data_IF_165214531552
#
_entry.id   IF_165214531552
#
_cell.length_a   1.000
_cell.length_b   1.000
_cell.length_c   1.000
_cell.angle_alpha   90.00
_cell.angle_beta   90.00
_cell.angle_gamma   90.00
#
_symmetry.space_group_name_H-M   'P 1'
#
loop_
_entity.id
_entity.type
_entity.pdbx_description
1 polymer ?
#
# COMPACT_ATOMS: atom_id res chain seq x y z
N UNK A 1 -3.62 30.78 2.46
CA UNK A 1 -2.02 30.70 2.60
C UNK A 1 -1.75 29.42 1.90
N UNK A 2 -1.05 28.81 0.82
CA UNK A 2 -0.69 27.98 0.36
C UNK A 2 0.65 27.49 1.03
N UNK A 3 0.38 26.62 1.87
CA UNK A 3 2.06 25.88 2.52
C UNK A 3 2.66 25.45 1.23
N UNK A 4 3.47 26.02 1.21
CA UNK A 4 4.52 25.54 0.10
C UNK A 4 4.77 24.18 0.98
N UNK A 5 5.09 23.34 1.03
CA UNK A 5 4.91 22.00 1.53
C UNK A 5 6.99 21.98 0.95
N UNK A 6 7.70 22.16 1.51
CA UNK A 6 9.11 22.00 1.22
C UNK A 6 9.43 20.23 1.08
N UNK A 7 9.74 19.65 -0.38
CA UNK A 7 10.07 18.81 -0.77
C UNK A 7 11.10 18.00 0.20
N UNK A 8 12.01 18.56 1.38
CA UNK A 8 13.02 18.27 1.83
C UNK A 8 12.01 17.66 3.50
N UNK A 9 11.07 18.18 3.76
CA UNK A 9 10.17 17.74 4.91
C UNK A 9 9.18 16.32 4.05
N UNK A 10 8.79 16.44 2.95
CA UNK A 10 8.48 14.86 2.60
C UNK A 10 9.11 13.95 2.31
N UNK A 11 10.52 13.97 2.41
CA UNK A 11 11.41 12.75 2.33
C UNK A 11 11.72 12.74 3.83
N UNK A 12 11.83 13.77 4.72
CA UNK A 12 12.14 13.19 5.89
C UNK A 12 11.01 12.36 6.60
N UNK A 13 9.81 12.51 6.29
CA UNK A 13 8.79 12.04 6.71
C UNK A 13 8.59 10.29 6.40
N UNK A 14 8.64 10.33 5.10
CA UNK A 14 8.92 9.09 4.16
C UNK A 14 10.14 8.16 5.08
N UNK A 15 11.22 8.71 4.84
CA UNK A 15 12.20 7.98 6.05
C UNK A 15 11.92 7.63 7.39
N UNK A 16 11.06 8.59 8.25
CA UNK A 16 10.79 8.36 9.35
C UNK A 16 9.64 7.26 9.66
N UNK A 17 8.81 7.55 8.56
CA UNK A 17 7.81 5.87 7.99
C UNK A 17 8.28 4.96 7.67
N UNK A 18 9.84 4.84 6.93
CA UNK A 18 9.94 3.30 6.42
C UNK A 18 10.87 3.22 7.64
N UNK A 19 11.64 3.82 8.67
CA UNK A 19 12.20 3.57 9.88
C UNK A 19 11.39 2.49 11.00
N UNK A 20 9.97 3.08 10.83
CA UNK A 20 8.60 2.61 11.54
C UNK A 20 8.72 0.68 10.89
N UNK A 21 8.59 0.64 9.50
CA UNK A 21 8.22 -0.17 8.99
C UNK A 21 9.34 -1.34 9.00
N UNK A 22 10.64 -0.61 8.82
CA UNK A 22 12.02 -1.14 9.23
C UNK A 22 12.22 -2.46 9.95
N UNK A 23 11.29 -2.36 10.83
CA UNK A 23 11.40 -2.61 12.64
C UNK A 23 10.16 -4.08 12.41
N UNK A 24 9.59 -3.82 11.22
CA UNK A 24 9.16 -5.29 11.05
C UNK A 24 9.85 -6.40 10.45
N UNK A 25 10.97 -5.82 9.96
CA UNK A 25 11.74 -6.83 9.00
C UNK A 25 13.22 -7.25 9.81
N UNK A 26 12.93 -8.43 10.15
CA UNK A 26 14.33 -8.79 11.00
C UNK A 26 15.78 -8.61 10.17
N UNK A 27 15.94 -8.88 8.78
CA UNK A 27 17.51 -8.52 8.31
C UNK A 27 17.28 -7.05 7.77
N UNK A 28 18.41 -6.40 7.78
CA UNK A 28 18.97 -5.56 6.77
C UNK A 28 18.23 -5.26 5.42
N UNK A 29 18.99 -6.60 4.47
CA UNK A 29 18.92 -6.12 2.84
C UNK A 29 16.81 -6.60 2.73
N UNK A 30 16.31 -6.88 3.12
CA UNK A 30 14.88 -6.75 3.17
C UNK A 30 14.23 -5.39 3.59
N UNK A 31 14.95 -4.56 4.31
CA UNK A 31 14.20 -3.36 4.74
C UNK A 31 14.90 -2.26 3.91
N UNK A 32 16.27 -2.16 3.41
CA UNK A 32 16.44 -1.72 2.18
C UNK A 32 15.88 -1.67 1.15
N UNK A 33 15.41 -2.98 0.76
CA UNK A 33 14.43 -3.11 -0.57
C UNK A 33 12.68 -2.76 -0.12
N UNK A 34 12.31 -3.28 0.63
CA UNK A 34 11.30 -2.53 1.01
C UNK A 34 11.29 -0.65 1.04
N UNK A 35 12.62 -0.35 1.55
CA UNK A 35 12.20 1.52 1.00
C UNK A 35 12.49 1.55 -0.36
N UNK A 36 13.15 0.82 -1.00
CA UNK A 36 13.34 1.16 -2.30
C UNK A 36 12.13 0.88 -3.24
N UNK A 37 11.73 -0.13 -3.05
CA UNK A 37 10.69 -0.49 -3.63
C UNK A 37 9.27 0.53 -3.36
N UNK A 38 8.75 1.39 -2.43
CA UNK A 38 8.38 2.41 -2.03
C UNK A 38 8.63 3.39 -3.04
N UNK A 39 9.76 3.86 -3.21
CA UNK A 39 10.36 4.82 -3.79
C UNK A 39 10.21 4.60 -5.13
N UNK A 40 10.40 3.53 -5.96
CA UNK A 40 9.68 2.72 -6.95
C UNK A 40 8.67 2.97 -7.34
N UNK A 41 7.70 2.57 -6.13
CA UNK A 41 6.14 2.93 -6.21
C UNK A 41 5.87 4.44 -6.52
N UNK A 42 6.66 5.34 -6.03
CA UNK A 42 6.05 6.76 -6.30
C UNK A 42 6.82 7.19 -7.09
N UNK A 43 7.92 6.52 -8.01
CA UNK A 43 8.58 7.16 -9.67
C UNK A 43 7.32 6.93 -10.62
N UNK A 44 7.30 8.30 -11.06
CA UNK A 44 6.51 8.40 -12.49
C UNK A 44 6.81 7.11 -13.61
N UNK A 45 6.84 6.11 -13.36
CA UNK A 45 6.99 4.64 -14.51
C UNK A 45 5.50 4.38 -15.12
N UNK A 46 5.56 4.28 -16.02
CA UNK A 46 4.39 3.86 -17.20
C UNK A 46 2.95 3.02 -16.49
N UNK A 47 4.26 2.17 -16.00
CA UNK A 47 3.32 0.60 -15.34
C UNK A 47 4.28 0.35 -13.72
N UNK A 48 3.47 0.14 -13.03
CA UNK A 48 3.64 -0.42 -11.68
C UNK A 48 3.82 -1.80 -11.43
N UNK A 49 5.13 -2.64 -12.44
CA UNK A 49 5.46 -3.90 -12.47
C UNK A 49 6.45 -3.68 -12.14
N UNK A 50 7.03 -5.31 -11.77
CA UNK A 50 8.38 -5.58 -10.78
C UNK A 50 9.29 -5.12 -12.15
N UNK A 51 9.16 -5.10 -13.61
CA UNK A 51 10.35 -4.49 -14.17
C UNK A 51 10.92 -3.23 -13.89
N UNK A 52 9.58 -2.22 -14.31
CA UNK A 52 9.84 -0.71 -14.04
C UNK A 52 9.97 -0.16 -12.60
N UNK A 53 9.97 -1.15 -11.85
CA UNK A 53 9.53 -0.55 -10.66
C UNK A 53 11.33 -0.85 -10.44
N UNK A 54 11.73 -2.06 -10.46
CA UNK A 54 13.36 -2.09 -10.77
C UNK A 54 14.03 -1.11 -11.37
N UNK A 55 13.51 -0.90 -12.62
CA UNK A 55 14.43 -0.16 -13.17
C UNK A 55 14.60 1.32 -12.64
N UNK A 56 13.38 1.78 -12.09
CA UNK A 56 13.34 2.89 -11.38
C UNK A 56 13.91 3.43 -10.64
N UNK A 57 14.28 2.14 -9.37
CA UNK A 57 15.28 2.18 -8.61
C UNK A 57 16.87 1.93 -8.64
N UNK A 58 17.36 1.46 -9.89
CA UNK A 58 18.09 0.87 -10.36
C UNK A 58 18.90 -0.27 -9.73
N UNK A 59 17.72 -1.62 -9.59
CA UNK A 59 18.01 -2.60 -9.69
C UNK A 59 18.31 -3.37 -11.21
N UNK A 60 18.87 -3.75 -11.48
CA UNK A 60 19.50 -4.74 -12.65
C UNK A 60 18.35 -5.63 -13.15
N UNK A 61 17.63 -6.12 -12.02
CA UNK A 61 16.72 -7.29 -12.56
C UNK A 61 15.47 -7.02 -11.51
N UNK A 62 14.23 -7.68 -11.67
CA UNK A 62 13.03 -7.72 -10.87
C UNK A 62 12.89 -8.30 -9.54
N UNK A 63 13.65 -9.23 -9.54
CA UNK A 63 13.32 -10.53 -8.64
C UNK A 63 13.83 -9.89 -7.26
N UNK A 64 14.63 -9.05 -6.96
CA UNK A 64 14.86 -8.53 -5.37
C UNK A 64 13.49 -8.03 -4.99
N UNK A 65 13.01 -6.65 -6.09
CA UNK A 65 11.39 -6.48 -5.39
C UNK A 65 10.55 -7.85 -5.50
N UNK A 66 10.08 -8.38 -6.19
CA UNK A 66 9.53 -9.21 -6.20
C UNK A 66 9.47 -9.79 -4.86
N UNK A 67 10.80 -10.65 -4.53
CA UNK A 67 11.01 -10.92 -3.20
C UNK A 67 10.44 -10.68 -2.02
N UNK A 68 10.55 -8.99 -1.99
CA UNK A 68 9.96 -8.38 -0.94
C UNK A 68 8.67 -8.46 -0.84
N UNK A 69 7.89 -9.04 -1.75
CA UNK A 69 6.56 -9.16 -1.75
C UNK A 69 6.05 -10.40 -1.53
N UNK A 70 6.77 -11.60 -1.86
CA UNK A 70 6.14 -12.96 -1.72
C UNK A 70 7.06 -13.66 -0.89
N UNK A 71 8.45 -13.52 -0.50
CA UNK A 71 9.07 -14.37 0.53
C UNK A 71 9.87 -13.53 1.98
N UNK A 72 9.35 -12.35 1.96
CA UNK A 72 10.03 -11.48 2.91
C UNK A 72 8.78 -12.34 4.19
N UNK A 73 9.01 -12.66 5.02
CA UNK A 73 8.22 -12.83 6.59
C UNK A 73 7.88 -11.41 7.19
N UNK A 74 6.78 -11.42 7.73
CA UNK A 74 6.39 -9.55 8.47
C UNK A 74 5.19 -10.10 8.66
N UNK A 75 4.35 -9.42 9.80
CA UNK A 75 3.41 -9.12 10.32
C UNK A 75 2.91 -8.19 9.96
N UNK A 76 1.47 -9.00 8.95
CA UNK A 76 0.41 -7.98 8.06
C UNK A 76 -0.58 -6.92 9.37
N UNK A 77 -0.84 -7.75 10.30
CA UNK A 77 -1.58 -6.90 11.32
C UNK A 77 -0.79 -5.90 12.00
N UNK A 78 0.31 -6.29 12.41
CA UNK A 78 1.35 -5.06 12.75
C UNK A 78 1.94 -3.85 11.93
N UNK A 79 1.69 -4.28 10.34
CA UNK A 79 2.06 -3.48 9.47
C UNK A 79 0.93 -2.30 9.59
N UNK A 80 -0.41 -2.83 9.55
CA UNK A 80 -1.92 -2.25 9.62
C UNK A 80 -1.86 -1.30 10.72
N UNK A 81 -1.76 -1.86 11.64
CA UNK A 81 -1.97 -0.93 12.51
C UNK A 81 -0.80 0.36 12.63
N UNK A 82 0.51 0.42 12.25
CA UNK A 82 1.53 1.09 12.14
C UNK A 82 0.90 2.02 11.16
N UNK A 83 0.34 1.59 10.08
CA UNK A 83 0.29 2.57 8.78
C UNK A 83 -1.38 3.43 9.48
N UNK A 84 -2.63 2.42 10.32
CA UNK A 84 -3.59 3.54 10.82
C UNK A 84 -3.00 4.15 12.26
N UNK A 85 -1.57 4.16 12.84
CA UNK A 85 -1.57 4.97 13.71
C UNK A 85 -0.45 5.96 13.60
N UNK A 86 0.21 6.05 12.35
CA UNK A 86 0.62 7.12 11.09
C UNK A 86 -0.38 8.14 10.75
N UNK A 87 -1.28 7.50 10.53
CA UNK A 87 -2.76 8.44 9.78
C UNK A 87 -3.23 9.15 10.51
N UNK A 88 -3.00 8.57 11.88
CA UNK A 88 -4.09 9.15 13.21
C UNK A 88 -3.35 10.14 13.64
N UNK A 89 -1.86 10.29 13.76
CA UNK A 89 -0.90 10.78 14.41
C UNK A 89 -0.59 12.26 13.07
N UNK A 90 -1.29 12.49 11.89
CA UNK A 90 -0.26 13.11 11.50
C UNK A 90 -2.02 14.06 10.79
N UNK A 91 -3.56 13.26 10.58
CA UNK A 91 -4.82 13.73 10.25
C UNK A 91 -5.47 13.72 10.93
N UNK A 92 -5.50 12.68 12.11
CA UNK A 92 -6.60 12.88 13.37
C UNK A 92 -6.74 14.31 13.38
N UNK A 93 -7.78 14.53 14.13
CA UNK A 93 -8.47 15.68 14.28
C UNK A 93 -10.00 15.61 15.51
N UNK A 94 -10.42 16.15 16.55
CA UNK A 94 -11.22 16.08 17.38
C UNK A 94 -12.74 15.77 16.57
N UNK A 95 -12.11 16.52 15.91
CA UNK A 95 -14.11 16.87 14.66
C UNK A 95 -13.64 15.57 13.25
N UNK A 96 -12.81 15.28 13.19
CA UNK A 96 -12.42 13.86 12.01
C UNK A 96 -13.39 12.77 11.79
N UNK A 97 -14.23 12.57 10.53
CA UNK A 97 -15.11 11.93 10.35
C UNK A 97 -14.33 10.77 9.84
N UNK A 98 -14.86 9.29 10.00
CA UNK A 98 -14.33 8.03 9.71
C UNK A 98 -15.15 7.92 8.31
N UNK A 99 -14.52 7.87 7.37
CA UNK A 99 -15.51 7.36 5.67
C UNK A 99 -15.25 5.70 5.33
N UNK A 100 -16.09 4.94 5.57
CA UNK A 100 -16.03 3.35 5.52
C UNK A 100 -16.52 3.74 3.99
N UNK A 101 -15.81 2.83 2.86
CA UNK A 101 -16.48 2.02 1.70
C UNK A 101 -15.98 1.25 1.48
N UNK A 102 -16.84 0.28 0.28
CA UNK A 102 -16.86 -0.68 -0.01
C UNK A 102 -15.86 -1.29 -1.14
N UNK A 103 -14.85 -1.53 -1.43
CA UNK A 103 -14.00 -2.03 -2.76
C UNK A 103 -14.33 -3.01 -3.07
N UNK A 104 -14.92 -2.63 -4.62
CA UNK A 104 -15.43 -4.05 -5.17
C UNK A 104 -14.35 -4.39 -6.19
N UNK A 105 -13.86 -5.49 -6.10
CA UNK A 105 -12.89 -6.22 -7.38
C UNK A 105 -13.77 -7.05 -8.27
N UNK A 106 -13.80 -6.72 -9.57
CA UNK A 106 -14.34 -7.64 -10.85
C UNK A 106 -13.42 -8.69 -10.95
N UNK A 107 -13.94 -9.90 -11.08
CA UNK A 107 -13.71 -11.38 -11.24
C UNK A 107 -14.09 -11.75 -12.10
N UNK A 108 -13.61 -12.33 -12.94
CA UNK A 108 -13.96 -13.52 -14.43
C UNK A 108 -14.10 -14.39 -13.70
N UNK A 109 -15.11 -15.40 -14.01
CA UNK A 109 -15.16 -16.50 -13.65
C UNK A 109 -16.74 -16.74 -13.08
N UNK A 110 -17.47 -17.44 -12.95
CA UNK A 110 -18.96 -18.12 -11.70
C UNK A 110 -18.44 -18.64 -10.76
N UNK A 111 -18.03 -19.03 -10.36
CA UNK A 111 -17.42 -20.15 -9.56
C UNK A 111 -15.62 -19.90 -8.72
N UNK A 112 -15.25 -18.19 -8.26
CA UNK A 112 -14.65 -18.12 -7.61
C UNK A 112 -15.01 -18.32 -6.14
N UNK A 113 -14.23 -18.28 -5.13
CA UNK A 113 -14.77 -17.90 -4.05
C UNK A 113 -14.83 -16.78 -3.55
N UNK A 114 -15.76 -16.48 -2.72
CA UNK A 114 -16.57 -15.10 -2.27
C UNK A 114 -16.84 -14.20 -3.32
N UNK A 115 -17.31 -14.67 -4.66
CA UNK A 115 -17.74 -14.26 -5.72
C UNK A 115 -19.19 -14.06 -5.80
N UNK A 116 -20.04 -12.80 -6.22
CA UNK A 116 -21.50 -12.48 -6.18
C UNK A 116 -21.49 -11.72 -7.43
N UNK A 117 -22.31 -12.11 -7.78
CA UNK A 117 -23.13 -10.72 -8.66
C UNK A 117 -23.89 -9.65 -7.99
N UNK A 118 -23.04 -8.39 -8.30
CA UNK A 118 -23.49 -7.40 -6.83
C UNK A 118 -22.99 -6.34 -7.89
N UNK A 119 -23.79 -5.22 -7.67
CA UNK A 119 -23.52 -3.63 -7.84
C UNK A 119 -21.57 -3.81 -7.51
N UNK A 120 -21.00 -3.05 -8.02
CA UNK A 120 -19.42 -2.68 -8.32
C UNK A 120 -19.86 -1.34 -8.80
N UNK A 121 -18.92 -0.68 -7.29
CA UNK A 121 -18.92 0.87 -7.69
C UNK A 121 -18.13 1.27 -8.84
N UNK A 122 -16.64 0.58 -8.61
CA UNK A 122 -15.36 0.80 -9.29
C UNK A 122 -16.14 0.46 -10.96
N UNK A 123 -16.85 0.00 -11.31
CA UNK A 123 -17.27 -0.23 -13.02
C UNK A 123 -18.50 0.18 -12.73
N UNK A 124 -19.51 0.69 -12.42
CA UNK A 124 -20.63 1.33 -11.87
C UNK A 124 -21.71 0.90 -12.73
N UNK A 125 -21.75 -0.90 -12.87
CA UNK A 125 -22.60 -1.51 -12.94
C UNK A 125 -22.85 -2.93 -12.31
N UNK A 126 -23.74 -3.79 -11.99
CA UNK A 126 -24.18 -5.20 -11.60
C UNK A 126 -22.80 -5.96 -12.20
N UNK A 127 -21.99 -6.48 -11.73
CA UNK A 127 -20.81 -7.42 -12.23
C UNK A 127 -20.39 -8.57 -11.12
N UNK A 128 -19.76 -9.58 -11.52
CA UNK A 128 -19.65 -10.91 -10.75
C UNK A 128 -17.95 -10.02 -9.79
N UNK A 129 -18.36 -9.69 -8.91
CA UNK A 129 -17.30 -8.97 -7.93
C UNK A 129 -17.53 -9.69 -6.07
N UNK A 130 -15.97 -9.75 -6.40
CA UNK A 130 -15.26 -9.97 -4.50
C UNK A 130 -15.46 -8.30 -4.28
N UNK A 131 -16.69 -8.00 -2.92
CA UNK A 131 -16.79 -7.06 -2.02
C UNK A 131 -16.20 -7.29 -0.32
N UNK A 132 -14.45 -6.67 -0.43
CA UNK A 132 -14.08 -7.02 0.46
C UNK A 132 -14.73 -5.61 1.54
N UNK A 133 -15.11 -6.26 2.22
CA UNK A 133 -15.22 -4.84 3.87
C UNK A 133 -14.18 -5.24 4.12
N UNK A 134 -13.14 -4.12 4.57
CA UNK A 134 -12.31 -3.75 5.84
C UNK A 134 -12.97 -3.41 7.03
N UNK A 135 -12.89 -4.30 7.78
CA UNK A 135 -13.40 -4.33 8.91
C UNK A 135 -12.11 -3.78 10.13
N UNK A 136 -12.12 -2.46 9.99
CA UNK A 136 -11.28 -1.57 11.38
C UNK A 136 -12.01 -2.37 12.30
N UNK A 137 -11.22 -2.96 13.22
CA UNK A 137 -11.09 -3.40 14.46
C UNK A 137 -10.85 -2.34 15.40
N UNK A 138 -12.23 -1.57 16.25
CA UNK A 138 -12.09 -0.22 17.24
C UNK A 138 -11.15 -0.98 18.37
#
# INVERSE_FOLDING_TARGET
MTASLEVGGWRAELDGLLARFGRLLVRPEPRQQAGRYLEGLLAPVERKNGWQLAEAIGDARPWRTQRVLSHVLWDEEVARDLCREHVVERLGAEDAVLVVDETGFVKKGRHSAGVARQYCGTVGKVENSDVRRQHLRT
#
